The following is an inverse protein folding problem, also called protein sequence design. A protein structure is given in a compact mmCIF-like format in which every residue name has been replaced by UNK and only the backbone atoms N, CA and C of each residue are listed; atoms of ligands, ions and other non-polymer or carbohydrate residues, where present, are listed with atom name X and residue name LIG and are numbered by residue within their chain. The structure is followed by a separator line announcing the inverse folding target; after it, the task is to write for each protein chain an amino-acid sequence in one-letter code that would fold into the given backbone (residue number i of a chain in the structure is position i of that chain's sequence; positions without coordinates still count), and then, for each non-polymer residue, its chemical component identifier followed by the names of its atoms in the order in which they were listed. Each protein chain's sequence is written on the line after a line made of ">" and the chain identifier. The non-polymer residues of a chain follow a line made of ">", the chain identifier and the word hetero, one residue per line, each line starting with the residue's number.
data_IF_512753163545
#
_entry.id   IF_512753163545
#
_cell.length_a   1.000
_cell.length_b   1.000
_cell.length_c   1.000
_cell.angle_alpha   90.00
_cell.angle_beta   90.00
_cell.angle_gamma   90.00
#
_symmetry.space_group_name_H-M   'P 1'
#
loop_
_entity.id
_entity.type
_entity.pdbx_description
1 polymer ?
#
# COMPACT_ATOMS: atom_id res chain seq x y z
N UNK A 1 -18.71 -16.54 8.31
CA UNK A 1 -17.85 -17.39 7.94
C UNK A 1 -17.01 -17.51 6.63
N UNK A 2 -15.74 -17.63 6.85
CA UNK A 2 -14.91 -17.87 6.24
C UNK A 2 -14.64 -18.86 5.65
N UNK A 3 -15.76 -18.97 4.44
CA UNK A 3 -15.75 -20.47 3.71
C UNK A 3 -14.88 -21.06 2.93
N UNK A 4 -13.79 -20.42 2.96
CA UNK A 4 -12.85 -20.80 2.04
C UNK A 4 -10.83 -20.84 2.55
N UNK A 5 -10.08 -22.05 2.59
CA UNK A 5 -8.92 -21.66 3.11
C UNK A 5 -7.78 -20.69 2.66
N UNK A 6 -6.95 -20.29 2.89
CA UNK A 6 -6.05 -19.48 2.44
C UNK A 6 -5.03 -19.96 1.29
N UNK A 7 -4.57 -21.16 0.98
CA UNK A 7 -3.71 -21.70 -0.08
C UNK A 7 -4.91 -21.66 -1.22
N UNK A 8 -6.35 -22.03 -1.35
CA UNK A 8 -7.53 -22.37 -2.02
C UNK A 8 -7.18 -20.58 -2.70
N UNK A 9 -7.53 -19.63 -1.73
CA UNK A 9 -7.37 -18.13 -2.21
C UNK A 9 -6.46 -17.60 -2.69
N UNK A 10 -5.06 -18.26 -2.88
CA UNK A 10 -3.58 -18.08 -3.06
C UNK A 10 -3.67 -18.38 -4.39
N UNK A 11 -3.53 -19.80 -4.59
CA UNK A 11 -3.87 -20.44 -6.14
C UNK A 11 -5.01 -19.74 -7.08
N UNK A 12 -6.06 -19.21 -6.98
CA UNK A 12 -6.98 -18.34 -7.44
C UNK A 12 -5.67 -16.81 -7.66
N UNK A 13 -5.74 -16.33 -6.85
CA UNK A 13 -4.49 -14.84 -6.28
C UNK A 13 -3.44 -14.95 -7.97
N UNK A 14 -3.11 -16.35 -8.18
CA UNK A 14 -2.00 -16.74 -8.81
C UNK A 14 -2.28 -16.89 -10.37
N UNK A 15 -4.18 -16.93 -10.55
CA UNK A 15 -3.93 -17.66 -12.14
C UNK A 15 -5.40 -16.55 -12.76
N UNK A 16 -6.26 -15.93 -12.49
CA UNK A 16 -7.27 -15.21 -12.92
C UNK A 16 -6.86 -13.37 -12.67
N UNK A 17 -8.07 -12.42 -13.07
CA UNK A 17 -7.97 -11.64 -12.88
C UNK A 17 -8.83 -10.93 -10.83
N UNK A 18 -8.21 -10.27 -10.32
CA UNK A 18 -8.43 -10.25 -8.99
C UNK A 18 -9.25 -8.68 -9.03
N UNK A 19 -9.91 -8.80 -7.52
CA UNK A 19 -10.45 -7.11 -7.36
C UNK A 19 -9.79 -7.18 -5.99
N UNK A 20 -9.24 -5.99 -5.06
CA UNK A 20 -8.89 -5.67 -3.96
C UNK A 20 -9.98 -6.59 -2.79
N UNK A 21 -10.60 -7.03 -3.72
CA UNK A 21 -11.81 -7.62 -2.16
C UNK A 21 -11.68 -9.04 -1.94
N UNK A 22 -10.86 -9.76 -2.67
CA UNK A 22 -10.20 -11.03 -3.39
C UNK A 22 -8.82 -11.57 -1.99
N UNK A 23 -8.46 -10.28 -1.81
CA UNK A 23 -7.29 -9.75 -1.05
C UNK A 23 -7.17 -9.60 -0.06
N UNK A 24 -8.19 -8.72 0.39
CA UNK A 24 -9.16 -8.57 1.58
C UNK A 24 -9.41 -10.03 2.28
N UNK A 25 -10.11 -10.65 1.66
CA UNK A 25 -10.76 -12.14 2.15
C UNK A 25 -9.43 -13.29 2.30
N UNK A 26 -8.39 -13.23 1.50
CA UNK A 26 -7.32 -13.75 1.49
C UNK A 26 -6.87 -13.51 3.37
N UNK A 27 -6.20 -12.18 3.76
CA UNK A 27 -6.11 -11.91 4.68
C UNK A 27 -7.14 -12.21 5.93
N UNK A 28 -8.10 -11.89 5.88
CA UNK A 28 -9.29 -12.70 6.74
C UNK A 28 -9.01 -14.16 7.16
N UNK A 29 -9.13 -15.12 5.96
CA UNK A 29 -8.75 -16.57 5.83
C UNK A 29 -7.57 -16.90 6.67
N UNK A 30 -6.08 -16.40 6.43
CA UNK A 30 -5.16 -16.40 7.10
C UNK A 30 -4.67 -15.81 8.44
N UNK A 31 -5.02 -15.21 8.70
CA UNK A 31 -5.79 -14.34 10.02
C UNK A 31 -6.11 -15.90 10.83
N UNK A 32 -7.47 -16.20 10.33
CA UNK A 32 -8.26 -17.05 11.52
C UNK A 32 -7.24 -18.38 11.20
N UNK A 33 -6.60 -19.10 10.03
CA UNK A 33 -5.81 -20.40 10.29
C UNK A 33 -4.86 -20.52 11.23
N UNK A 34 -3.82 -18.68 11.54
CA UNK A 34 -2.83 -18.51 12.12
C UNK A 34 -2.96 -18.20 13.42
N UNK A 35 -4.41 -17.70 13.98
CA UNK A 35 -5.01 -17.91 14.87
C UNK A 35 -4.24 -16.12 15.04
N UNK A 36 -4.11 -15.41 14.19
CA UNK A 36 -3.44 -13.97 14.49
C UNK A 36 -4.22 -12.72 15.01
N UNK A 37 -3.88 -12.07 15.99
CA UNK A 37 -4.65 -10.58 16.38
C UNK A 37 -5.50 -10.31 15.46
N UNK A 38 -6.74 -9.87 15.82
CA UNK A 38 -7.31 -9.12 14.88
C UNK A 38 -7.67 -7.82 15.02
N UNK A 39 -7.28 -7.15 16.64
CA UNK A 39 -7.03 -5.99 16.83
C UNK A 39 -6.44 -4.91 15.98
N UNK A 40 -7.72 -4.17 16.02
CA UNK A 40 -7.23 -2.95 14.55
C UNK A 40 -5.83 -2.10 15.08
N UNK A 41 -5.57 -1.96 16.25
CA UNK A 41 -5.05 -0.85 17.04
C UNK A 41 -3.95 -1.68 16.63
N UNK A 42 -3.40 -2.88 16.96
CA UNK A 42 -2.19 -3.27 16.95
C UNK A 42 -2.44 -3.85 15.41
N UNK A 43 -2.88 -4.05 14.65
CA UNK A 43 -2.80 -4.02 12.77
C UNK A 43 -2.17 -2.17 12.45
N UNK A 44 -2.43 -1.07 13.24
CA UNK A 44 -2.17 0.11 13.31
C UNK A 44 -0.93 0.22 13.19
N UNK A 45 -0.47 -0.64 13.97
CA UNK A 45 1.28 -0.35 15.28
C UNK A 45 1.62 -1.15 13.67
N UNK A 46 1.89 -2.64 13.56
CA UNK A 46 2.13 -3.23 12.75
C UNK A 46 2.42 -2.16 11.08
N UNK A 47 1.21 -2.03 10.94
CA UNK A 47 1.24 -0.90 9.80
C UNK A 47 2.55 -0.08 9.60
N UNK A 48 2.44 0.33 10.89
CA UNK A 48 3.66 1.82 11.36
C UNK A 48 4.89 0.93 11.33
N UNK A 49 5.42 0.04 12.00
CA UNK A 49 6.94 -0.89 11.49
C UNK A 49 6.93 -1.07 10.23
N UNK A 50 5.78 -1.82 9.55
CA UNK A 50 6.32 -1.78 8.47
C UNK A 50 6.62 -0.62 6.98
N UNK A 51 5.90 0.24 7.12
CA UNK A 51 6.07 1.64 6.73
C UNK A 51 7.75 2.25 7.48
N UNK A 52 7.99 1.97 8.37
CA UNK A 52 9.34 2.10 9.08
C UNK A 52 10.47 1.63 8.30
N UNK A 53 10.22 0.13 7.89
CA UNK A 53 10.74 -0.71 7.10
C UNK A 53 11.10 -0.30 5.56
N UNK A 54 10.09 0.33 4.83
CA UNK A 54 10.25 0.61 3.65
C UNK A 54 11.04 2.10 3.60
N UNK A 55 10.65 2.82 4.65
CA UNK A 55 11.81 4.05 4.95
C UNK A 55 13.06 3.38 4.86
N UNK A 56 13.45 2.93 5.79
CA UNK A 56 14.73 2.05 6.26
C UNK A 56 15.35 1.70 4.74
N UNK A 57 14.59 0.92 3.77
CA UNK A 57 15.26 0.31 2.44
C UNK A 57 15.42 1.52 1.69
N UNK A 58 14.50 2.79 1.41
CA UNK A 58 15.07 4.28 0.82
C UNK A 58 16.22 4.86 1.14
N UNK A 59 16.32 4.94 2.57
CA UNK A 59 17.47 5.41 3.18
C UNK A 59 18.57 4.71 2.68
N UNK A 60 18.82 3.25 2.88
CA UNK A 60 19.72 2.40 2.37
C UNK A 60 19.99 2.96 0.90
N UNK A 61 19.11 2.87 -0.26
CA UNK A 61 18.80 2.77 -1.34
C UNK A 61 19.57 4.40 -1.66
N UNK A 62 19.47 5.27 -1.42
CA UNK A 62 19.92 6.59 -1.30
C UNK A 62 21.27 7.24 -0.56
N UNK A 63 21.69 6.62 0.26
CA UNK A 63 22.57 6.38 0.87
C UNK A 63 23.75 5.34 -0.22
N UNK A 64 23.44 3.95 -1.02
CA UNK A 64 24.31 3.83 -1.99
C UNK A 64 24.51 4.72 -3.34
N UNK A 65 23.23 5.42 -3.36
CA UNK A 65 23.09 6.35 -5.03
C UNK A 65 24.24 7.37 -4.38
N UNK A 66 23.91 8.31 -3.34
CA UNK A 66 25.09 9.10 -2.98
C UNK A 66 26.32 8.27 -3.09
N UNK A 67 26.84 7.42 -2.59
CA UNK A 67 27.83 6.64 -2.32
C UNK A 67 28.89 6.81 -4.09
N UNK A 68 27.78 5.94 -4.65
CA UNK A 68 28.14 6.21 -6.34
C UNK A 68 28.09 6.74 -6.71
N UNK A 69 27.65 8.14 -7.23
CA UNK A 69 28.28 9.44 -7.16
C UNK A 69 29.21 10.09 -6.68
N UNK A 70 29.91 9.66 -5.80
CA UNK A 70 31.13 10.19 -5.17
C UNK A 70 32.14 8.95 -5.85
N UNK A 71 31.41 8.20 -6.12
CA UNK A 71 32.75 7.48 -6.81
C UNK A 71 32.98 7.32 -8.58
N UNK A 72 31.95 8.63 -9.02
CA UNK A 72 32.39 9.33 -10.17
C UNK A 72 31.25 8.53 -11.40
N UNK A 73 30.44 7.89 -10.88
CA UNK A 73 29.22 7.40 -11.66
C UNK A 73 28.48 8.99 -11.78
N UNK A 74 27.44 8.98 -12.42
CA UNK A 74 26.67 10.25 -13.37
C UNK A 74 25.24 9.61 -12.54
N UNK A 75 24.84 10.90 -12.46
CA UNK A 75 23.22 11.08 -11.19
C UNK A 75 22.43 9.55 -11.67
N UNK A 76 22.15 9.90 -13.16
CA UNK A 76 21.39 8.65 -13.58
C UNK A 76 21.46 7.19 -13.36
N UNK A 77 23.41 6.99 -13.67
CA UNK A 77 23.60 5.59 -13.34
C UNK A 77 23.95 5.05 -12.21
N UNK A 78 24.11 6.10 -11.01
CA UNK A 78 23.99 5.84 -10.01
C UNK A 78 23.17 5.20 -9.25
N UNK A 79 21.73 6.57 -10.11
CA UNK A 79 20.46 5.80 -9.43
C UNK A 79 19.76 4.58 -9.66
N UNK A 80 19.97 4.26 -10.84
CA UNK A 80 19.49 2.87 -11.62
C UNK A 80 20.14 1.68 -11.03
N UNK A 81 21.89 2.17 -10.46
CA UNK A 81 22.25 1.23 -9.80
C UNK A 81 22.13 0.59 -8.63
N UNK A 82 21.25 1.80 -7.72
CA UNK A 82 20.87 1.37 -6.38
C UNK A 82 19.51 0.77 -6.61
N UNK A 83 19.08 1.78 -7.19
CA UNK A 83 17.41 1.09 -7.24
C UNK A 83 17.66 -0.22 -7.69
N UNK A 84 18.05 -0.91 -8.66
CA UNK A 84 18.26 -2.39 -8.70
C UNK A 84 18.93 -2.76 -7.41
N UNK A 85 20.25 -2.42 -6.52
CA UNK A 85 20.35 -3.49 -5.43
C UNK A 85 19.23 -3.65 -4.85
N UNK A 86 18.15 -2.32 -4.32
CA UNK A 86 17.43 -2.29 -3.41
C UNK A 86 16.02 -2.59 -3.69
N UNK A 87 15.62 -2.98 -4.89
CA UNK A 87 14.41 -3.35 -5.64
C UNK A 87 13.64 -4.14 -4.70
N UNK A 88 14.26 -5.76 -4.40
CA UNK A 88 13.63 -6.82 -3.68
C UNK A 88 13.26 -6.21 -2.82
N UNK A 89 13.99 -5.42 -1.76
CA UNK A 89 13.96 -5.12 0.04
C UNK A 89 12.41 -3.95 -0.31
N UNK A 90 12.22 -3.30 -1.48
CA UNK A 90 11.51 -2.57 -1.63
C UNK A 90 9.84 -2.71 -2.07
N UNK A 91 10.16 -3.98 -2.64
CA UNK A 91 8.81 -4.57 -3.37
C UNK A 91 8.63 -5.99 -1.91
N UNK A 92 9.14 -5.82 -1.21
CA UNK A 92 8.98 -6.79 0.04
C UNK A 92 7.86 -5.82 1.06
N UNK A 93 8.85 -5.11 1.19
CA UNK A 93 7.75 -3.80 2.17
C UNK A 93 6.99 -3.16 1.71
N UNK A 94 6.40 -2.39 0.55
CA UNK A 94 5.54 -1.98 -0.05
C UNK A 94 4.23 -3.13 -0.29
N UNK A 95 4.60 -4.78 -0.20
CA UNK A 95 3.56 -5.63 -0.20
C UNK A 95 3.41 -6.12 1.23
N UNK A 96 4.16 -5.96 2.50
CA UNK A 96 3.72 -6.02 3.85
C UNK A 96 2.67 -4.71 4.41
N UNK A 97 3.15 -3.38 3.75
CA UNK A 97 2.67 -2.35 3.75
C UNK A 97 0.50 -2.60 3.68
N UNK A 98 1.20 -3.38 2.22
CA UNK A 98 -0.44 -3.46 1.13
C UNK A 98 -1.15 -4.59 2.41
N UNK A 99 -0.27 -5.49 2.55
CA UNK A 99 -1.05 -6.57 3.37
C UNK A 99 -1.91 -6.17 4.75
N UNK A 100 -1.27 -5.51 6.05
CA UNK A 100 -1.76 -4.32 6.88
C UNK A 100 -3.10 -3.88 6.41
N UNK A 101 -2.90 -2.57 5.31
CA UNK A 101 -3.57 -2.18 4.93
C UNK A 101 -5.28 -2.81 4.34
N UNK A 102 -4.71 -4.16 4.05
CA UNK A 102 -6.26 -4.96 3.94
C UNK A 102 -6.54 -5.38 4.85
N UNK A 103 -5.74 -6.00 5.96
CA UNK A 103 -6.26 -6.35 7.60
C UNK A 103 -6.87 -5.11 8.36
N UNK A 104 -6.29 -3.88 8.30
CA UNK A 104 -6.60 -2.59 8.76
C UNK A 104 -8.39 -2.50 8.14
N UNK A 105 -8.65 -2.43 6.82
CA UNK A 105 -9.81 -2.69 6.26
C UNK A 105 -11.10 -3.53 6.48
N UNK A 106 -10.34 -4.59 6.81
CA UNK A 106 -10.88 -5.77 6.95
C UNK A 106 -11.72 -5.80 8.48
N UNK A 107 -10.80 -4.96 9.42
CA UNK A 107 -11.05 -5.47 11.00
C UNK A 107 -11.79 -3.92 11.10
N UNK A 108 -11.73 -3.18 10.43
CA UNK A 108 -12.16 -1.63 10.39
C UNK A 108 -14.16 -2.20 9.36
N UNK A 109 -14.19 -2.71 8.60
CA UNK A 109 -15.46 -2.98 7.76
C UNK A 109 -15.15 -2.21 6.84
N UNK A 110 -14.84 -2.22 6.15
CA UNK A 110 -14.05 -1.42 4.99
C UNK A 110 -13.96 -2.30 3.59
N UNK A 111 -15.03 -2.27 2.84
CA UNK A 111 -14.41 -2.19 1.23
C UNK A 111 -13.37 -1.45 0.79
N UNK A 112 -11.94 -1.53 0.80
CA UNK A 112 -11.29 -1.18 0.54
C UNK A 112 -11.16 -0.49 -1.20
N UNK A 113 -11.67 -1.70 -1.97
CA UNK A 113 -11.90 -1.43 -3.51
C UNK A 113 -12.64 -0.25 -3.78
N UNK A 114 -13.98 -0.26 -3.41
CA UNK A 114 -15.39 0.66 -2.98
C UNK A 114 -14.42 2.07 -2.78
N UNK A 115 -13.88 1.97 -1.61
CA UNK A 115 -13.65 3.43 -1.30
C UNK A 115 -12.35 3.81 -1.96
N UNK A 116 -11.60 3.08 -2.21
CA UNK A 116 -10.73 3.60 -3.42
C UNK A 116 -11.07 4.09 -4.40
N UNK A 117 -11.99 3.58 -5.35
CA UNK A 117 -12.76 3.68 -6.62
C UNK A 117 -13.54 5.10 -6.17
N UNK A 118 -14.59 5.28 -5.28
CA UNK A 118 -15.31 6.57 -4.70
C UNK A 118 -14.11 8.15 -4.46
N UNK A 119 -12.93 7.60 -4.00
CA UNK A 119 -12.27 8.53 -3.85
C UNK A 119 -11.42 8.80 -5.37
N UNK A 120 -10.94 8.07 -6.10
CA UNK A 120 -10.06 8.21 -7.17
C UNK A 120 -11.30 8.72 -8.24
N UNK A 121 -12.79 9.12 -8.06
CA UNK A 121 -13.48 9.23 -8.85
C UNK A 121 -14.09 10.99 -8.63
N UNK A 122 -13.83 11.48 -7.74
CA UNK A 122 -13.55 12.73 -7.43
C UNK A 122 -12.67 12.99 -7.17
N UNK A 123 -11.30 12.23 -7.35
CA UNK A 123 -10.20 13.23 -7.68
C UNK A 123 -9.89 13.18 -9.04
N UNK A 124 -10.27 12.31 -10.04
CA UNK A 124 -9.96 12.68 -11.27
C UNK A 124 -10.42 14.30 -11.75
N UNK A 125 -12.36 14.37 -10.88
CA UNK A 125 -12.82 15.59 -11.32
C UNK A 125 -12.40 16.77 -10.46
N UNK A 126 -11.37 16.62 -9.53
CA UNK A 126 -10.60 17.95 -9.26
C UNK A 126 -9.65 19.08 -10.23
N UNK A 127 -10.30 19.78 -10.12
CA UNK A 127 -9.69 20.92 -10.83
C UNK A 127 -8.60 21.58 -10.08
N UNK A 128 -7.09 21.54 -10.16
CA UNK A 128 -5.72 21.44 -9.61
C UNK A 128 -5.26 22.79 -9.62
N UNK A 129 -4.96 24.15 -9.41
CA UNK A 129 -4.76 25.25 -9.60
C UNK A 129 -3.58 25.17 -8.34
N UNK A 130 -2.18 25.43 -9.26
CA UNK A 130 -0.82 25.02 -8.16
C UNK A 130 -0.93 24.81 -6.69
N UNK A 131 -1.08 23.24 -7.35
CA UNK A 131 -0.85 22.25 -6.22
C UNK A 131 -1.89 22.15 -5.27
N UNK A 132 -2.75 23.55 -4.87
CA UNK A 132 -3.95 23.55 -4.31
C UNK A 132 -5.31 23.30 -4.69
N UNK A 133 -6.19 22.76 -3.66
CA UNK A 133 -7.41 22.07 -3.82
C UNK A 133 -8.10 23.25 -3.86
N UNK A 134 -8.53 23.68 -4.68
CA UNK A 134 -9.51 24.81 -4.85
C UNK A 134 -10.90 23.96 -4.82
N UNK A 135 -11.92 24.34 -3.37
CA UNK A 135 -13.07 24.05 -3.31
C UNK A 135 -14.08 24.86 -4.55
N UNK A 136 -14.82 24.16 -4.94
CA UNK A 136 -16.15 24.82 -5.80
C UNK A 136 -16.82 25.67 -4.93
N UNK A 137 -16.85 26.74 -5.00
CA UNK A 137 -17.50 27.63 -3.71
C UNK A 137 -19.65 27.51 -3.65
N UNK A 138 -19.92 26.64 -4.31
CA UNK A 138 -21.14 26.69 -4.48
C UNK A 138 -21.65 25.71 -2.79
N UNK A 139 -21.24 27.10 -2.10
CA UNK A 139 -22.31 26.99 -0.78
C UNK A 139 -23.65 26.92 -1.44
N UNK A 140 -24.06 26.04 -1.24
CA UNK A 140 -25.79 25.87 -0.81
C UNK A 140 -26.50 27.21 -0.08
N UNK A 141 -26.60 28.35 -0.75
CA UNK A 141 -27.52 29.56 0.17
C UNK A 141 -29.03 28.65 -0.53
N UNK A 142 -29.45 28.04 0.98
CA UNK A 142 -31.03 28.75 0.67
C UNK A 142 -31.29 28.21 2.14
N UNK A 143 -32.00 29.14 3.38
CA UNK A 143 -32.89 28.97 4.59
C UNK A 143 -33.27 28.43 4.46
#
# INVERSE_FOLDING_TARGET
>A
PIDREPEEILVDLETGPYRLGDFQQFHLSLDAEKGFDTNPFLNYIALTEEVGELARAFKLMWSRESRLRAEGLSSQAALQTAMATHRAKIQEELADCLAYLFKLSNYAGIDLEQAYLEKMNINARRIWQDSRVVRDGREDGSS
#
